data_IF_751070185390
#
_entry.id   IF_751070185390
#
_cell.length_a   1.000
_cell.length_b   1.000
_cell.length_c   1.000
_cell.angle_alpha   90.00
_cell.angle_beta   90.00
_cell.angle_gamma   90.00
#
_symmetry.space_group_name_H-M   'P 1'
#
loop_
_entity.id
_entity.type
_entity.pdbx_description
1 polymer ?
#
# COMPACT_ATOMS: atom_id res chain seq x y z
N UNK A 1 -9.21 -3.53 2.07
CA UNK A 1 -8.64 -2.95 2.67
C UNK A 1 -8.80 -1.52 3.18
N UNK A 2 -8.91 -1.09 4.26
CA UNK A 2 -8.92 0.22 5.42
C UNK A 2 -7.90 0.65 4.84
N UNK A 3 -8.37 2.21 4.47
CA UNK A 3 -7.64 2.80 4.04
C UNK A 3 -7.70 4.34 5.03
N UNK A 4 -6.46 4.57 5.87
CA UNK A 4 -6.49 6.13 6.63
C UNK A 4 -5.18 6.39 7.30
N UNK A 5 -4.90 7.54 7.16
CA UNK A 5 -3.70 8.00 7.67
C UNK A 5 -3.91 7.84 9.82
N UNK A 6 -3.31 6.89 9.95
CA UNK A 6 -3.51 6.35 11.40
C UNK A 6 -3.38 7.22 11.97
N UNK A 7 -2.48 7.98 12.13
CA UNK A 7 -1.69 9.27 13.16
C UNK A 7 -2.39 10.48 12.99
N UNK A 8 -2.93 10.53 11.46
CA UNK A 8 -3.85 11.54 11.74
C UNK A 8 -5.41 10.95 12.55
N UNK A 9 -5.82 10.26 12.34
CA UNK A 9 -6.48 10.00 12.92
C UNK A 9 -6.76 9.80 14.14
N UNK A 10 -5.82 9.51 14.70
CA UNK A 10 -5.73 9.51 16.12
C UNK A 10 -5.10 10.29 17.17
N UNK A 11 -4.64 11.45 16.57
CA UNK A 11 -4.09 12.78 16.66
C UNK A 11 -4.94 13.68 16.58
N UNK A 12 -6.16 13.56 15.73
CA UNK A 12 -6.96 14.43 15.24
C UNK A 12 -6.91 15.25 14.69
N UNK A 13 -5.92 15.21 14.02
CA UNK A 13 -5.14 16.04 12.83
C UNK A 13 -5.43 16.16 11.55
N UNK A 14 -5.51 16.91 10.39
CA UNK A 14 -5.38 17.03 9.34
C UNK A 14 -4.34 15.83 8.35
N UNK A 15 -4.50 15.10 7.38
CA UNK A 15 -3.58 13.96 7.08
C UNK A 15 -2.81 15.19 6.40
N UNK A 16 -1.66 14.58 6.09
CA UNK A 16 -0.48 15.14 5.09
C UNK A 16 -0.22 14.35 4.07
N UNK A 17 -0.78 12.98 4.07
CA UNK A 17 -1.28 12.30 3.12
C UNK A 17 -2.50 12.11 2.23
N UNK A 18 -2.61 12.13 1.04
CA UNK A 18 -3.69 12.02 0.19
C UNK A 18 -3.71 10.61 -0.53
N UNK A 19 -4.98 10.12 -0.35
CA UNK A 19 -5.15 8.88 -1.36
C UNK A 19 -5.82 9.18 -2.89
N UNK A 20 -5.19 8.77 -3.75
CA UNK A 20 -6.18 8.70 -4.60
C UNK A 20 -6.10 7.34 -5.31
N UNK A 21 -7.28 7.28 -5.63
CA UNK A 21 -7.80 6.01 -6.64
C UNK A 21 -7.13 6.25 -7.95
N UNK A 22 -6.59 5.21 -8.35
CA UNK A 22 -5.96 5.06 -9.49
C UNK A 22 -6.65 4.06 -10.60
N UNK A 23 -7.48 3.34 -10.32
CA UNK A 23 -8.62 2.70 -10.99
C UNK A 23 -9.71 2.96 -10.21
N UNK A 24 -10.77 2.84 -11.13
CA UNK A 24 -12.34 2.56 -10.51
C UNK A 24 -12.42 1.94 -9.29
N UNK A 25 -12.85 2.55 -8.20
CA UNK A 25 -13.43 2.04 -6.85
C UNK A 25 -14.31 2.16 -6.33
N UNK A 26 -14.98 1.62 -5.60
CA UNK A 26 -15.89 1.99 -4.25
C UNK A 26 -15.24 1.89 -3.41
N UNK A 27 -15.90 3.09 -2.76
CA UNK A 27 -15.26 2.82 -0.83
C UNK A 27 -16.55 3.18 -0.07
N UNK A 28 -16.06 2.41 1.11
CA UNK A 28 -16.91 3.06 2.23
C UNK A 28 -16.61 3.77 3.37
N UNK A 29 -17.39 4.87 3.83
CA UNK A 29 -16.41 6.40 4.48
C UNK A 29 -17.15 5.94 5.97
N UNK A 30 -16.26 5.65 7.23
CA UNK A 30 -16.70 5.92 8.09
C UNK A 30 -16.07 6.72 9.20
N UNK A 31 -16.27 7.14 10.31
CA UNK A 31 -15.72 7.54 10.88
C UNK A 31 -14.92 7.01 12.60
N UNK A 32 -13.36 7.52 12.05
CA UNK A 32 -12.57 6.35 12.75
C UNK A 32 -12.96 6.34 14.82
N UNK A 33 -13.23 7.55 15.15
CA UNK A 33 -13.43 7.63 16.76
C UNK A 33 -15.04 6.71 16.80
N UNK A 34 -15.70 6.90 15.66
CA UNK A 34 -17.15 6.38 16.76
C UNK A 34 -16.37 4.47 16.29
N UNK A 35 -15.89 4.37 15.59
CA UNK A 35 -15.33 2.76 15.13
C UNK A 35 -14.31 2.36 16.17
N UNK A 36 -13.49 3.35 16.91
CA UNK A 36 -12.46 2.81 17.84
C UNK A 36 -13.87 2.89 19.64
N UNK A 37 -14.55 3.77 19.66
CA UNK A 37 -15.28 3.77 20.41
C UNK A 37 -16.54 2.36 20.88
N UNK A 38 -16.73 1.68 19.34
CA UNK A 38 -17.04 0.33 19.00
C UNK A 38 -16.21 -0.54 19.60
N UNK A 39 -15.04 -0.49 19.80
CA UNK A 39 -14.52 -1.56 19.97
C UNK A 39 -14.08 -1.48 21.97
N UNK A 40 -14.43 -0.61 21.96
CA UNK A 40 -14.34 -0.48 23.64
C UNK A 40 -15.56 -1.40 24.31
N UNK A 41 -16.86 -1.26 23.24
CA UNK A 41 -18.02 -1.99 23.89
C UNK A 41 -18.32 -3.50 23.35
N UNK A 42 -17.62 -3.88 22.13
CA UNK A 42 -17.57 -5.06 21.96
C UNK A 42 -16.21 -5.41 21.14
N UNK A 43 -15.92 -6.55 22.04
CA UNK A 43 -14.76 -7.60 21.59
C UNK A 43 -14.18 -7.81 20.28
N UNK A 44 -15.05 -8.30 19.90
CA UNK A 44 -15.14 -9.09 18.33
C UNK A 44 -14.92 -7.69 17.21
N UNK A 45 -14.92 -6.32 17.46
CA UNK A 45 -14.63 -5.63 16.88
C UNK A 45 -13.27 -4.75 17.06
N UNK A 46 -12.54 -5.14 18.53
CA UNK A 46 -11.37 -5.08 19.04
C UNK A 46 -10.49 -5.85 17.72
N UNK A 47 -10.55 -7.54 17.99
CA UNK A 47 -10.66 -8.72 17.26
C UNK A 47 -10.22 -8.01 16.04
N UNK A 48 -11.02 -7.45 15.62
CA UNK A 48 -10.88 -7.50 14.20
C UNK A 48 -9.70 -6.00 13.88
N UNK A 49 -10.26 -5.04 14.75
CA UNK A 49 -9.11 -3.83 14.69
C UNK A 49 -7.71 -4.24 15.15
N UNK A 50 -7.32 -5.60 15.92
CA UNK A 50 -6.20 -6.03 16.24
C UNK A 50 -5.48 -6.43 15.40
N UNK A 51 -6.69 -7.64 14.19
CA UNK A 51 -6.00 -7.97 13.37
C UNK A 51 -5.67 -7.32 12.14
N UNK A 52 -6.47 -6.08 11.71
CA UNK A 52 -6.03 -5.24 10.54
C UNK A 52 -4.59 -4.71 11.05
N UNK A 53 -4.30 -4.02 11.94
CA UNK A 53 -2.75 -3.68 12.73
C UNK A 53 -1.77 -4.68 12.65
N UNK A 54 -1.52 -5.64 12.67
CA UNK A 54 -0.94 -6.70 12.35
C UNK A 54 -0.46 -6.85 10.88
N UNK A 55 -1.79 -7.13 10.23
CA UNK A 55 -1.95 -6.95 8.89
C UNK A 55 -0.89 -5.93 8.17
N UNK A 56 -1.08 -4.51 8.77
CA UNK A 56 -0.67 -3.38 8.75
C UNK A 56 0.92 -3.27 8.58
N UNK A 57 1.14 -3.82 10.03
CA UNK A 57 2.39 -3.87 10.16
C UNK A 57 3.49 -4.81 9.78
N UNK A 58 3.05 -6.02 9.36
CA UNK A 58 3.79 -7.06 8.32
C UNK A 58 3.46 -6.39 7.17
N UNK A 59 2.85 -5.58 6.21
CA UNK A 59 2.77 -5.19 5.05
C UNK A 59 4.29 -4.11 5.45
N UNK A 60 4.10 -3.23 6.25
CA UNK A 60 5.39 -2.08 6.01
C UNK A 60 6.48 -2.43 6.23
N UNK A 61 6.40 -3.55 7.05
CA UNK A 61 7.52 -4.48 7.58
C UNK A 61 8.22 -4.95 5.94
N UNK A 62 7.75 -5.54 5.54
CA UNK A 62 7.87 -6.11 4.03
C UNK A 62 8.23 -5.58 3.49
N UNK A 63 7.75 -4.16 3.00
CA UNK A 63 8.01 -3.20 1.94
C UNK A 63 9.55 -2.76 2.32
N UNK A 64 9.53 -2.29 3.58
CA UNK A 64 10.85 -1.96 3.90
C UNK A 64 12.21 -2.94 4.11
N UNK A 65 11.76 -4.10 3.91
CA UNK A 65 12.91 -5.15 3.85
C UNK A 65 12.92 -5.31 2.37
N UNK A 66 11.89 -5.52 1.56
CA UNK A 66 11.93 -5.48 0.20
C UNK A 66 12.80 -4.33 -0.73
N UNK A 67 12.93 -2.68 0.38
CA UNK A 67 13.36 -1.96 -0.41
C UNK A 67 14.62 -1.39 0.18
N UNK A 68 15.24 -2.33 1.31
CA UNK A 68 17.02 -2.31 1.72
C UNK A 68 17.45 -3.67 1.36
N UNK A 69 16.57 -4.55 0.74
CA UNK A 69 17.88 -5.71 0.28
C UNK A 69 17.58 -6.06 -1.12
N UNK A 70 16.60 -5.69 -2.06
CA UNK A 70 16.54 -5.83 -3.39
C UNK A 70 16.99 -4.65 -4.57
N UNK A 71 17.63 -5.18 -5.04
CA UNK A 71 18.01 -4.14 -6.28
C UNK A 71 16.71 -4.09 -7.04
N UNK A 72 16.95 -2.64 -7.82
CA UNK A 72 15.48 -1.65 -9.03
C UNK A 72 15.08 -3.10 -9.50
N UNK A 73 15.66 -4.29 -10.09
CA UNK A 73 15.38 -5.35 -11.11
C UNK A 73 14.26 -6.31 -10.03
N UNK A 74 15.48 -6.62 -8.82
CA UNK A 74 14.31 -7.09 -8.10
C UNK A 74 13.14 -7.24 -7.63
N UNK A 75 13.03 -5.54 -7.27
CA UNK A 75 12.12 -5.04 -6.92
C UNK A 75 11.10 -4.69 -7.24
N UNK A 76 11.00 -5.15 -9.18
CA UNK A 76 10.10 -5.12 -10.06
C UNK A 76 9.34 -6.50 -10.39
N UNK A 77 10.31 -7.45 -10.29
CA UNK A 77 10.04 -8.85 -10.22
C UNK A 77 9.42 -9.11 -8.94
N UNK A 78 9.52 -8.77 -8.07
CA UNK A 78 9.04 -9.23 -6.51
C UNK A 78 7.44 -8.32 -6.61
N UNK A 79 7.18 -7.39 -6.86
CA UNK A 79 5.83 -6.54 -7.61
C UNK A 79 5.41 -7.37 -8.21
N UNK A 80 5.82 -7.66 -9.46
CA UNK A 80 5.05 -8.46 -10.42
C UNK A 80 4.35 -10.04 -10.12
N UNK A 81 5.19 -10.32 -9.38
CA UNK A 81 5.54 -11.85 -8.75
C UNK A 81 3.67 -11.88 -7.44
N UNK A 82 3.60 -10.12 -7.28
CA UNK A 82 2.61 -10.17 -6.15
C UNK A 82 1.37 -9.49 -7.01
N UNK A 83 1.47 -9.05 -8.24
CA UNK A 83 0.27 -8.23 -8.69
C UNK A 83 0.33 -8.68 -10.50
N UNK A 84 0.43 -9.57 -11.04
CA UNK A 84 1.00 -10.12 -12.03
C UNK A 84 0.61 -8.99 -13.30
N UNK A 85 -0.53 -8.51 -13.43
CA UNK A 85 -0.98 -7.33 -14.06
C UNK A 85 -0.81 -6.03 -13.76
N UNK A 86 -0.24 -5.86 -12.71
CA UNK A 86 0.04 -4.27 -12.76
C UNK A 86 -0.06 -3.06 -13.53
N UNK A 87 0.89 -3.53 -14.34
CA UNK A 87 1.12 -2.21 -15.37
C UNK A 87 0.08 -1.97 -16.51
N UNK A 88 -1.19 -3.33 -16.19
CA UNK A 88 -2.43 -2.87 -17.33
C UNK A 88 -3.34 -2.20 -16.14
N UNK A 89 -3.12 -2.19 -15.22
CA UNK A 89 -4.04 -1.46 -13.89
C UNK A 89 -3.86 -0.21 -13.51
N UNK A 90 -2.39 0.30 -13.62
CA UNK A 90 -1.71 1.75 -13.37
C UNK A 90 -0.57 2.46 -14.09
N UNK A 91 -0.22 3.34 -14.32
CA UNK A 91 0.53 4.26 -14.90
C UNK A 91 1.92 3.86 -14.33
N UNK A 92 2.94 3.73 -15.84
CA UNK A 92 3.90 2.79 -15.25
C UNK A 92 5.04 4.18 -14.27
N UNK A 93 4.55 5.44 -14.22
CA UNK A 93 4.89 6.59 -13.55
C UNK A 93 4.85 6.53 -11.78
N UNK A 94 3.71 5.91 -11.62
CA UNK A 94 3.26 5.29 -10.23
C UNK A 94 3.85 4.18 -9.94
N UNK A 95 4.08 3.21 -10.62
CA UNK A 95 4.89 1.90 -10.59
C UNK A 95 6.64 2.30 -10.42
N UNK A 96 7.06 3.09 -11.16
CA UNK A 96 8.38 3.74 -10.90
C UNK A 96 8.29 4.60 -9.59
N UNK A 97 7.76 5.18 -9.59
CA UNK A 97 7.71 5.88 -7.90
C UNK A 97 7.22 4.85 -6.54
N UNK A 98 6.21 4.33 -6.43
CA UNK A 98 5.97 2.93 -5.39
C UNK A 98 7.30 2.54 -5.60
N UNK A 99 8.30 2.04 -6.78
CA UNK A 99 9.65 0.64 -6.52
C UNK A 99 11.04 2.26 -6.18
N UNK A 100 10.59 3.60 -6.09
CA UNK A 100 11.67 4.03 -5.56
C UNK A 100 12.89 4.42 -6.69
N UNK A 101 12.19 4.07 -8.04
CA UNK A 101 13.65 4.41 -9.38
C UNK A 101 12.62 5.17 -10.22
N UNK A 102 13.46 5.66 -10.86
CA UNK A 102 12.91 6.71 -12.16
C UNK A 102 12.35 6.29 -13.06
N UNK A 103 11.45 6.43 -14.02
CA UNK A 103 10.43 5.90 -14.87
C UNK A 103 11.40 5.17 -16.34
N UNK A 104 12.34 6.17 -16.39
CA UNK A 104 13.69 5.91 -17.41
C UNK A 104 14.14 4.73 -17.19
N UNK A 105 14.82 4.00 -15.68
CA UNK A 105 14.76 3.30 -14.86
C UNK A 105 14.07 1.67 -15.27
N UNK A 106 13.44 1.66 -14.73
CA UNK A 106 11.88 1.42 -14.91
C UNK A 106 11.70 0.67 -16.44
N UNK A 107 11.69 1.53 -17.19
CA UNK A 107 11.33 0.91 -19.23
C UNK A 107 12.51 0.01 -19.25
N UNK A 108 13.88 0.63 -18.88
CA UNK A 108 14.68 -0.44 -19.66
C UNK A 108 14.78 -1.81 -18.59
N UNK A 109 14.48 -1.51 -17.35
CA UNK A 109 14.34 -2.80 -16.51
C UNK A 109 13.44 -3.46 -17.41
N UNK A 110 11.79 -3.08 -17.76
CA UNK A 110 11.08 -3.95 -18.80
C UNK A 110 10.99 -4.35 -19.61
N UNK A 111 11.95 -3.76 -20.80
CA UNK A 111 12.94 -4.60 -21.76
C UNK A 111 13.41 -5.79 -21.78
N UNK A 112 14.47 -5.53 -20.64
CA UNK A 112 15.40 -6.82 -20.12
C UNK A 112 14.48 -7.51 -20.04
N UNK A 113 13.52 -8.17 -19.03
CA UNK A 113 12.56 -8.85 -18.90
C UNK A 113 12.02 -9.31 -19.97
N UNK A 114 11.34 -8.73 -20.74
CA UNK A 114 10.68 -9.02 -22.29
C UNK A 114 11.84 -10.20 -23.17
N UNK A 115 12.87 -9.77 -23.27
CA UNK A 115 13.95 -10.09 -23.91
C UNK A 115 14.37 -11.52 -22.96
N UNK A 116 13.96 -12.01 -21.83
CA UNK A 116 14.30 -13.16 -20.93
C UNK A 116 13.36 -14.52 -21.46
#
# INVERSE_FOLDING_TARGET
AIFTSLISSLNSEPSAAEFNCLTDVVLFEGNFQKFIELTEKHHDISILYNRFLEEAFINMQDKATVLSTLDATERYLHLKQQIPDIENLIQLNHIASYLSITSIQLSRIRKEDILK
#
